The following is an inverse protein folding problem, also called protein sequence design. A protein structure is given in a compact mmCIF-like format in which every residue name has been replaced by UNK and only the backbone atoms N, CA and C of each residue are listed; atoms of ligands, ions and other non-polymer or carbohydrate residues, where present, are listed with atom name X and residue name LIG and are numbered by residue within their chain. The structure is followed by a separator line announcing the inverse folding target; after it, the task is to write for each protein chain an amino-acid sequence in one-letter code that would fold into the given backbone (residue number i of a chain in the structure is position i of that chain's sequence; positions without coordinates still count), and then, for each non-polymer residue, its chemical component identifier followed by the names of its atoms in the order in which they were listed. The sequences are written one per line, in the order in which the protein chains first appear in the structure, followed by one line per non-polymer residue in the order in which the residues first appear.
data_IF_305716416216
#
_entry.id   IF_305716416216
#
_cell.length_a   1.000
_cell.length_b   1.000
_cell.length_c   1.000
_cell.angle_alpha   90.00
_cell.angle_beta   90.00
_cell.angle_gamma   90.00
#
_symmetry.space_group_name_H-M   'P 1'
#
loop_
_entity.id
_entity.type
_entity.pdbx_description
1 polymer ?
#
# COMPACT_ATOMS: atom_id res chain seq x y z
N UNK A 1 -7.21 17.60 -23.10
CA UNK A 1 -8.06 16.29 -23.49
C UNK A 1 -9.24 16.06 -22.32
N UNK A 2 -10.58 15.91 -22.37
CA UNK A 2 -11.43 14.87 -21.74
C UNK A 2 -10.70 13.49 -21.28
N UNK A 3 -10.82 13.81 -19.92
CA UNK A 3 -10.01 11.96 -19.74
C UNK A 3 -11.32 11.63 -18.89
N UNK A 4 -11.29 10.49 -19.74
CA UNK A 4 -12.85 9.56 -18.57
C UNK A 4 -12.14 8.52 -18.22
N UNK A 5 -12.69 7.70 -17.30
CA UNK A 5 -12.02 6.17 -16.41
C UNK A 5 -12.60 4.92 -18.22
N UNK A 6 -11.86 4.63 -18.35
CA UNK A 6 -11.81 3.57 -18.91
C UNK A 6 -11.38 2.27 -18.71
N UNK A 7 -12.38 1.56 -17.93
CA UNK A 7 -12.57 -0.07 -17.42
C UNK A 7 -12.22 -0.69 -18.26
N UNK A 8 -11.06 -2.30 -18.21
CA UNK A 8 -10.86 -3.25 -18.50
C UNK A 8 -10.60 -4.06 -17.57
N UNK A 9 -11.94 -4.88 -17.15
CA UNK A 9 -12.44 -6.24 -16.08
C UNK A 9 -11.97 -5.23 -14.91
N UNK A 10 -10.48 -5.90 -13.82
CA UNK A 10 -10.35 -5.05 -12.29
C UNK A 10 -9.58 -4.08 -12.68
N UNK A 11 -8.95 -3.43 -14.28
CA UNK A 11 -8.16 -2.31 -14.21
C UNK A 11 -8.88 -0.86 -14.73
N UNK A 12 -8.80 -0.08 -14.19
CA UNK A 12 -8.91 1.84 -15.16
C UNK A 12 -7.56 2.02 -15.88
N UNK A 13 -7.76 2.26 -16.79
CA UNK A 13 -6.53 2.74 -18.12
C UNK A 13 -6.38 3.50 -18.07
N UNK A 14 -7.39 4.34 -17.87
CA UNK A 14 -6.98 6.22 -17.50
C UNK A 14 -6.73 6.34 -16.41
N UNK A 15 -6.31 7.90 -16.12
CA UNK A 15 -6.41 8.23 -14.87
C UNK A 15 -6.16 10.17 -14.89
N UNK A 16 -6.96 10.76 -13.99
CA UNK A 16 -7.28 12.21 -14.09
C UNK A 16 -6.58 12.57 -13.30
N UNK A 17 -5.37 13.74 -14.05
CA UNK A 17 -4.32 14.54 -13.52
C UNK A 17 -4.73 15.35 -12.05
N UNK A 18 -6.03 15.92 -12.46
CA UNK A 18 -6.72 16.63 -11.49
C UNK A 18 -7.43 16.59 -10.26
N UNK A 19 -7.72 15.27 -10.43
CA UNK A 19 -8.24 13.97 -9.68
C UNK A 19 -7.13 14.03 -8.53
N UNK A 20 -6.09 12.56 -9.22
CA UNK A 20 -5.28 13.05 -8.17
C UNK A 20 -4.59 13.99 -7.57
N UNK A 21 -4.29 15.24 -8.08
CA UNK A 21 -4.02 16.37 -6.89
C UNK A 21 -4.93 16.51 -6.25
N UNK A 22 -6.29 16.66 -6.38
CA UNK A 22 -7.63 16.41 -5.23
C UNK A 22 -7.27 15.71 -4.60
N UNK A 23 -6.81 14.31 -4.37
CA UNK A 23 -6.29 13.45 -3.64
C UNK A 23 -5.48 13.82 -2.58
N UNK A 24 -4.51 14.18 -3.08
CA UNK A 24 -3.45 14.24 -2.49
C UNK A 24 -3.71 15.24 -1.45
N UNK A 25 -4.29 16.45 -2.06
CA UNK A 25 -4.61 17.70 -1.30
C UNK A 25 -5.47 17.49 0.14
N UNK A 26 -6.58 16.92 -0.15
CA UNK A 26 -7.11 15.94 0.91
C UNK A 26 -6.46 14.61 1.71
N UNK A 27 -5.60 14.21 1.56
CA UNK A 27 -5.03 13.50 3.11
C UNK A 27 -4.25 14.52 3.09
N UNK A 28 -3.25 15.40 2.23
CA UNK A 28 -2.68 16.50 3.17
C UNK A 28 -3.14 17.43 3.99
N UNK A 29 -4.82 17.82 3.87
CA UNK A 29 -5.55 18.32 4.87
C UNK A 29 -5.77 17.86 5.97
N UNK A 30 -6.03 16.46 6.03
CA UNK A 30 -6.32 15.36 6.73
C UNK A 30 -5.39 14.97 8.27
N UNK A 31 -3.98 15.06 7.68
CA UNK A 31 -2.92 14.97 8.07
C UNK A 31 -2.57 16.61 9.12
N UNK A 32 -2.67 17.43 8.54
CA UNK A 32 -2.62 19.17 8.97
C UNK A 32 -3.65 19.14 9.82
N UNK A 33 -4.91 18.40 9.94
CA UNK A 33 -5.55 18.58 11.01
C UNK A 33 -5.92 17.30 12.17
N UNK A 34 -4.63 16.89 12.10
CA UNK A 34 -4.10 15.87 13.58
C UNK A 34 -3.52 16.50 14.40
N UNK A 35 -2.63 17.50 13.85
CA UNK A 35 -1.17 18.04 14.56
C UNK A 35 0.06 17.38 14.46
N UNK A 36 1.05 18.02 14.95
CA UNK A 36 2.28 17.44 14.50
C UNK A 36 2.17 15.75 14.95
N UNK A 37 2.94 14.85 14.77
CA UNK A 37 3.82 13.88 15.35
C UNK A 37 5.38 14.06 15.48
N UNK A 38 5.64 13.77 16.71
CA UNK A 38 7.31 14.12 16.82
C UNK A 38 7.81 12.84 16.34
N UNK A 39 7.95 12.88 15.19
CA UNK A 39 8.46 11.11 14.17
C UNK A 39 9.69 11.40 13.87
N UNK A 40 9.90 10.91 12.69
CA UNK A 40 10.98 10.36 11.64
C UNK A 40 11.08 11.11 11.08
N UNK A 41 12.41 12.24 10.89
CA UNK A 41 12.76 13.50 10.09
C UNK A 41 13.56 13.33 8.42
N UNK A 42 13.74 11.91 8.33
CA UNK A 42 14.33 11.59 6.95
C UNK A 42 14.15 10.23 6.64
N UNK A 43 12.72 10.00 5.67
CA UNK A 43 12.11 8.97 5.37
C UNK A 43 12.29 8.38 4.12
N UNK A 44 12.81 7.60 3.78
CA UNK A 44 12.90 6.67 2.20
C UNK A 44 11.28 5.88 2.75
N UNK A 45 10.91 5.98 1.45
CA UNK A 45 9.69 5.15 0.95
C UNK A 45 9.25 4.43 0.10
N UNK A 46 9.74 3.14 -0.35
CA UNK A 46 10.08 2.05 -1.14
C UNK A 46 8.60 1.60 -1.58
N UNK A 47 8.18 2.09 -2.49
CA UNK A 47 6.42 1.78 -3.18
C UNK A 47 5.76 3.23 -2.81
N UNK A 48 6.40 4.26 -2.96
CA UNK A 48 5.82 5.91 -2.60
C UNK A 48 4.08 6.44 -3.55
N UNK A 49 4.04 5.88 -4.50
CA UNK A 49 2.99 6.35 -5.52
C UNK A 49 1.61 6.26 -5.20
N UNK A 50 1.16 5.28 -4.59
CA UNK A 50 -0.28 4.87 -4.53
C UNK A 50 -0.29 4.41 -2.71
N UNK A 51 -1.52 3.76 -2.49
CA UNK A 51 -1.75 3.08 -1.13
C UNK A 51 -1.47 3.78 -0.04
N UNK A 52 -0.84 2.23 0.29
CA UNK A 52 -0.23 3.00 2.19
C UNK A 52 1.10 3.44 2.15
N UNK A 53 2.05 3.00 0.96
CA UNK A 53 3.26 3.62 0.80
C UNK A 53 3.37 5.58 0.67
N UNK A 54 2.19 5.85 -0.25
CA UNK A 54 1.90 7.53 -0.37
C UNK A 54 1.68 7.87 0.91
N UNK A 55 0.50 7.34 1.18
CA UNK A 55 0.24 7.86 2.44
C UNK A 55 1.25 7.63 3.65
N UNK A 56 2.20 7.00 4.09
CA UNK A 56 3.17 6.77 4.60
C UNK A 56 4.53 7.88 4.39
N UNK A 57 4.13 8.48 2.66
CA UNK A 57 4.94 9.74 2.44
C UNK A 57 4.66 11.13 3.31
N UNK A 58 2.94 11.13 2.81
CA UNK A 58 2.17 12.43 2.99
C UNK A 58 2.32 12.33 4.79
N UNK A 59 2.33 11.55 5.50
CA UNK A 59 2.27 11.57 6.80
C UNK A 59 3.58 11.96 7.38
N UNK A 60 4.60 11.23 6.72
CA UNK A 60 5.89 11.59 7.06
C UNK A 60 6.34 13.56 6.72
N UNK A 61 5.85 13.62 5.94
CA UNK A 61 6.33 15.20 5.07
C UNK A 61 5.27 16.26 6.20
N UNK A 62 3.64 15.79 5.86
CA UNK A 62 3.24 16.89 6.81
C UNK A 62 2.81 16.52 8.07
N UNK A 63 2.70 15.33 8.70
CA UNK A 63 2.61 15.18 10.00
C UNK A 63 3.63 15.14 10.88
N UNK A 64 5.49 15.30 10.35
CA UNK A 64 6.44 15.23 10.84
C UNK A 64 7.28 16.24 10.43
N UNK A 65 7.42 17.11 9.88
CA UNK A 65 8.00 17.89 8.78
C UNK A 65 9.34 17.43 8.45
N UNK A 66 9.05 15.95 7.84
CA UNK A 66 10.07 14.97 6.95
C UNK A 66 10.43 15.51 5.92
N UNK A 67 11.94 15.08 5.86
CA UNK A 67 12.61 15.43 4.74
C UNK A 67 12.39 13.91 3.68
N UNK A 68 11.83 13.62 2.51
CA UNK A 68 11.13 12.33 2.11
C UNK A 68 12.49 12.17 0.72
N UNK A 69 12.56 10.83 0.64
CA UNK A 69 12.44 10.51 -0.92
C UNK A 69 11.80 9.53 -0.67
N UNK A 70 11.01 9.02 -2.48
CA UNK A 70 9.85 7.80 -2.65
C UNK A 70 10.59 7.35 -3.62
N UNK A 71 10.92 6.14 -3.50
CA UNK A 71 10.47 5.23 -4.78
C UNK A 71 9.67 4.44 -5.17
N UNK A 72 9.25 4.63 -6.64
CA UNK A 72 7.88 3.69 -7.43
C UNK A 72 8.55 3.63 -8.76
N UNK A 73 7.50 2.63 -9.05
CA UNK A 73 7.88 2.69 -11.25
C UNK A 73 6.70 2.72 -11.03
N UNK A 74 6.38 3.93 -12.04
CA UNK A 74 5.48 4.23 -12.79
C UNK A 74 5.24 4.91 -14.37
N UNK A 75 4.45 5.24 -15.25
CA UNK A 75 4.26 5.07 -16.46
C UNK A 75 4.19 6.56 -16.53
N UNK A 76 5.11 7.43 -17.10
CA UNK A 76 4.95 8.98 -17.25
C UNK A 76 3.64 9.42 -18.19
N UNK A 77 3.17 10.40 -18.58
CA UNK A 77 2.06 10.91 -19.42
C UNK A 77 2.92 11.04 -20.62
N UNK A 78 2.32 10.97 -21.75
CA UNK A 78 2.35 11.03 -23.28
C UNK A 78 1.34 12.04 -23.76
N UNK A 79 1.84 12.89 -24.94
CA UNK A 79 0.53 13.82 -25.30
C UNK A 79 -0.29 12.94 -26.09
N UNK A 80 -1.64 13.14 -25.54
CA UNK A 80 -2.61 12.39 -25.71
C UNK A 80 -3.04 10.91 -25.27
N UNK A 81 -2.00 10.71 -23.93
CA UNK A 81 -2.22 9.40 -23.21
C UNK A 81 -1.65 9.76 -21.48
N UNK A 82 -2.67 9.55 -20.88
CA UNK A 82 -2.57 9.82 -19.56
C UNK A 82 -1.43 8.60 -18.88
N UNK A 83 -0.72 9.44 -17.96
CA UNK A 83 0.45 8.20 -16.98
C UNK A 83 -0.51 7.37 -16.22
N UNK A 84 0.35 6.99 -15.64
CA UNK A 84 -0.24 6.02 -14.48
C UNK A 84 -0.77 7.05 -13.01
N UNK A 85 -1.99 6.52 -12.48
CA UNK A 85 -2.17 7.31 -11.28
C UNK A 85 -0.94 7.69 -10.14
N UNK A 86 -0.16 6.84 -10.18
CA UNK A 86 1.09 7.24 -9.08
C UNK A 86 1.99 8.02 -9.53
N UNK A 87 1.88 7.86 -10.65
CA UNK A 87 2.90 9.58 -11.26
C UNK A 87 2.01 10.53 -11.42
N UNK A 88 1.01 10.94 -11.32
CA UNK A 88 0.31 11.87 -10.78
C UNK A 88 -0.11 12.22 -9.30
N UNK A 89 -0.25 11.47 -8.38
CA UNK A 89 0.07 11.38 -7.09
C UNK A 89 1.34 12.09 -6.53
N UNK A 90 2.30 11.45 -7.08
CA UNK A 90 4.06 11.72 -6.60
C UNK A 90 4.56 13.18 -7.58
N UNK A 91 3.68 13.64 -8.65
CA UNK A 91 4.14 15.37 -9.11
C UNK A 91 2.95 16.23 -7.85
N UNK A 92 1.85 15.73 -7.80
CA UNK A 92 0.71 16.69 -6.90
C UNK A 92 1.24 16.59 -5.60
N UNK A 93 2.13 15.54 -4.80
CA UNK A 93 2.63 15.66 -3.09
C UNK A 93 3.77 16.15 -3.27
N UNK A 94 4.98 16.36 -4.68
CA UNK A 94 6.41 16.80 -4.15
C UNK A 94 5.88 18.46 -4.62
N UNK A 95 4.74 18.91 -5.55
CA UNK A 95 4.28 20.28 -5.56
C UNK A 95 3.96 20.81 -4.60
N UNK A 96 3.04 20.33 -3.68
CA UNK A 96 2.56 20.41 -2.61
C UNK A 96 3.36 20.56 -1.10
N UNK A 97 4.85 19.62 -1.80
CA UNK A 97 5.68 19.79 -0.59
C UNK A 97 6.79 20.89 -0.49
N UNK A 98 7.20 21.03 -1.77
CA UNK A 98 7.68 21.89 -2.24
C UNK A 98 7.03 23.73 -2.10
N UNK A 99 5.92 23.59 -2.11
CA UNK A 99 5.15 24.91 -1.78
C UNK A 99 5.06 24.93 -0.22
N UNK A 100 5.40 23.75 0.70
CA UNK A 100 5.50 24.14 2.44
C UNK A 100 6.79 24.50 2.45
N UNK A 101 7.84 24.36 1.23
CA UNK A 101 9.18 24.41 1.85
C UNK A 101 9.41 23.28 2.59
N UNK A 102 9.14 21.77 2.59
CA UNK A 102 9.55 20.35 2.65
C UNK A 102 10.40 20.26 1.43
N UNK A 103 11.02 19.15 1.87
CA UNK A 103 12.33 18.49 0.93
C UNK A 103 11.70 17.37 0.48
N UNK A 104 11.35 16.70 -0.37
CA UNK A 104 10.48 15.77 -1.45
C UNK A 104 11.31 15.62 -2.67
N UNK A 105 12.25 14.03 -3.12
CA UNK A 105 12.31 13.93 -4.20
C UNK A 105 11.68 12.21 -4.65
N UNK A 106 11.84 11.86 -5.51
CA UNK A 106 11.25 10.63 -6.33
C UNK A 106 12.14 10.31 -7.44
N UNK A 107 12.32 8.64 -7.19
CA UNK A 107 13.06 8.06 -8.14
C UNK A 107 12.08 7.06 -8.77
N UNK A 108 11.70 7.34 -9.92
CA UNK A 108 11.10 6.43 -11.00
C UNK A 108 11.71 5.27 -11.68
N UNK A 109 11.81 4.04 -10.93
CA UNK A 109 12.25 2.79 -11.65
C UNK A 109 11.91 1.58 -10.28
N UNK A 110 12.57 0.09 -11.70
CA UNK A 110 12.11 -0.90 -10.89
C UNK A 110 13.21 -1.22 -9.21
N UNK A 111 12.69 -0.98 -8.14
CA UNK A 111 12.98 -0.70 -7.06
C UNK A 111 13.65 -2.56 -6.79
N UNK A 112 13.33 -3.66 -7.21
CA UNK A 112 13.84 -4.90 -7.41
C UNK A 112 15.24 -4.76 -7.71
N UNK A 113 15.99 -3.60 -8.91
CA UNK A 113 16.94 -3.41 -9.47
C UNK A 113 18.24 -2.81 -8.97
N UNK A 114 18.85 -3.27 -8.97
CA UNK A 114 20.66 -2.38 -8.07
C UNK A 114 20.98 -1.48 -8.62
N UNK A 115 20.19 -1.31 -9.87
CA UNK A 115 20.50 -0.06 -10.77
C UNK A 115 19.74 1.38 -9.35
N UNK A 116 18.61 1.01 -9.63
CA UNK A 116 17.92 1.74 -8.26
C UNK A 116 17.69 1.81 -7.20
N UNK A 117 17.97 0.78 -6.34
CA UNK A 117 18.93 0.67 -4.82
C UNK A 117 20.39 1.76 -5.09
N UNK A 118 21.22 1.80 -5.76
CA UNK A 118 22.36 2.83 -5.74
C UNK A 118 22.10 4.07 -5.99
N UNK A 119 21.23 4.61 -7.15
CA UNK A 119 20.60 5.91 -7.49
C UNK A 119 20.04 6.15 -6.23
N UNK A 120 19.15 5.51 -5.22
CA UNK A 120 18.67 5.52 -4.01
C UNK A 120 19.91 6.32 -2.87
N UNK A 121 21.08 5.02 -2.70
CA UNK A 121 21.83 5.33 -2.09
C UNK A 121 22.82 6.76 -2.28
N UNK A 122 22.73 6.61 -3.24
CA UNK A 122 23.65 8.23 -3.77
C UNK A 122 22.72 9.21 -3.79
N UNK A 123 21.41 9.45 -3.50
CA UNK A 123 21.06 10.33 -3.08
C UNK A 123 20.71 10.43 -2.04
N UNK A 124 20.81 9.90 -0.75
CA UNK A 124 20.30 10.09 0.67
C UNK A 124 21.85 10.33 0.79
N UNK A 125 22.64 9.71 0.70
CA UNK A 125 24.06 10.16 0.51
C UNK A 125 24.61 11.92 0.91
N UNK A 126 24.50 12.22 -0.80
CA UNK A 126 24.58 13.21 -1.51
C UNK A 126 23.70 14.56 -0.36
N UNK A 127 21.64 14.34 -0.15
CA UNK A 127 21.13 15.06 0.05
C UNK A 127 20.77 14.73 1.54
N UNK A 128 20.45 14.15 2.12
CA UNK A 128 20.15 13.53 3.36
C UNK A 128 21.23 13.01 5.22
N UNK A 129 22.57 12.44 3.83
CA UNK A 129 23.41 11.66 4.92
C UNK A 129 22.69 10.48 5.23
N UNK A 130 21.90 10.49 6.28
CA UNK A 130 21.36 9.31 6.96
C UNK A 130 19.25 9.30 6.63
N UNK A 131 18.87 8.04 6.87
CA UNK A 131 17.76 8.11 7.05
C UNK A 131 17.29 7.30 8.59
N UNK A 132 16.70 7.92 9.02
CA UNK A 132 15.89 7.62 10.38
C UNK A 132 14.68 6.58 10.21
N UNK A 133 13.89 6.45 9.09
CA UNK A 133 12.95 5.82 8.75
C UNK A 133 12.86 5.47 7.66
N UNK A 134 12.74 3.85 7.31
CA UNK A 134 12.79 2.96 6.33
C UNK A 134 11.19 2.59 6.11
N UNK A 135 10.38 2.90 4.60
CA UNK A 135 9.50 2.23 4.57
C UNK A 135 9.11 1.60 3.51
N UNK A 136 8.76 0.29 3.64
CA UNK A 136 8.91 -1.09 2.55
C UNK A 136 7.25 -1.23 1.95
N UNK A 137 6.97 -0.77 1.16
CA UNK A 137 5.25 -0.99 0.72
C UNK A 137 5.08 -1.11 -0.71
N UNK A 138 6.06 -2.42 -0.84
CA UNK A 138 6.57 -2.90 -2.68
C UNK A 138 4.62 -3.70 -3.00
N UNK A 139 4.33 -3.86 -3.57
CA UNK A 139 3.21 -4.81 -4.33
C UNK A 139 3.34 -4.85 -5.75
N UNK A 140 4.03 -5.86 -6.10
CA UNK A 140 4.10 -6.03 -7.59
C UNK A 140 3.73 -7.78 -7.55
N UNK A 141 3.15 -8.48 -9.25
CA UNK A 141 3.05 -9.28 -9.66
C UNK A 141 4.20 -10.35 -9.98
N UNK A 142 5.07 -9.58 -9.86
CA UNK A 142 6.36 -10.03 -10.63
C UNK A 142 7.77 -9.35 -10.03
N UNK A 143 8.60 -10.44 -10.20
CA UNK A 143 9.99 -9.62 -9.64
C UNK A 143 11.58 -10.03 -10.52
N UNK A 144 12.31 -9.37 -11.16
CA UNK A 144 13.35 -9.58 -11.61
C UNK A 144 14.30 -10.31 -10.42
N UNK A 145 14.68 -10.93 -10.36
CA UNK A 145 16.01 -10.81 -9.49
C UNK A 145 17.01 -10.67 -9.67
N UNK A 146 17.32 -9.57 -9.01
CA UNK A 146 19.10 -8.81 -9.45
C UNK A 146 20.16 -9.42 -9.09
N UNK A 147 20.39 -10.20 -8.64
CA UNK A 147 21.40 -11.24 -8.53
C UNK A 147 21.05 -12.82 -9.44
N UNK A 148 20.18 -13.48 -9.48
CA UNK A 148 20.27 -14.39 -10.32
C UNK A 148 19.86 -13.90 -11.94
N UNK A 149 19.03 -12.98 -12.02
CA UNK A 149 18.33 -12.97 -13.51
C UNK A 149 17.24 -13.70 -13.08
N UNK A 150 16.38 -14.47 -12.40
CA UNK A 150 15.71 -15.33 -12.43
C UNK A 150 14.27 -14.18 -12.54
N UNK A 151 13.28 -14.84 -13.08
CA UNK A 151 11.95 -13.79 -13.28
C UNK A 151 10.73 -14.53 -12.09
N UNK A 152 10.57 -14.17 -11.24
CA UNK A 152 9.76 -15.02 -10.42
C UNK A 152 8.46 -14.25 -10.69
N UNK A 153 7.26 -14.88 -10.38
CA UNK A 153 5.62 -14.73 -10.56
C UNK A 153 4.84 -14.85 -9.36
N UNK A 154 4.48 -14.00 -8.68
CA UNK A 154 3.44 -14.36 -7.49
C UNK A 154 2.00 -14.81 -8.25
N UNK A 155 1.53 -15.46 -7.51
CA UNK A 155 0.18 -16.25 -7.72
C UNK A 155 -0.78 -15.85 -6.18
N UNK A 156 -1.64 -15.86 -6.07
CA UNK A 156 -2.53 -15.76 -4.83
C UNK A 156 -3.31 -17.13 -5.20
N UNK A 157 -3.57 -18.41 -4.57
CA UNK A 157 -3.64 -19.67 -4.49
C UNK A 157 -3.85 -20.28 -2.80
N UNK A 158 -4.80 -21.10 -2.84
CA UNK A 158 -4.48 -22.31 -1.81
C UNK A 158 -3.80 -23.04 -1.55
N UNK A 159 -3.64 -23.62 -0.01
CA UNK A 159 -2.10 -24.74 -0.58
C UNK A 159 -2.98 -26.17 -0.11
N UNK A 160 -2.92 -27.14 -0.89
CA UNK A 160 -3.34 -27.98 -0.50
C UNK A 160 -4.60 -28.93 -1.26
N UNK A 161 -5.76 -28.23 -1.16
CA UNK A 161 -7.22 -28.31 -1.39
C UNK A 161 -7.81 -26.88 -2.55
N UNK A 162 -8.52 -27.55 -3.19
CA UNK A 162 -9.26 -26.02 -3.83
C UNK A 162 -10.40 -25.17 -2.79
N UNK A 163 -10.26 -23.41 -3.10
CA UNK A 163 -11.10 -23.05 -2.12
C UNK A 163 -12.47 -22.21 -2.92
N UNK A 164 -13.59 -22.64 -2.83
CA UNK A 164 -14.81 -22.37 -3.20
C UNK A 164 -15.52 -21.22 -2.07
N UNK A 165 -15.87 -20.25 -2.75
CA UNK A 165 -16.34 -19.35 -1.93
C UNK A 165 -17.40 -18.56 -2.50
N UNK A 166 -17.85 -17.63 -2.28
CA UNK A 166 -18.71 -15.98 -3.07
C UNK A 166 -17.20 -14.88 -3.23
N UNK A 167 -18.25 -14.23 -4.60
CA UNK A 167 -17.38 -13.22 -4.93
C UNK A 167 -18.56 -12.32 -5.26
N UNK A 168 -18.19 -11.11 -5.67
CA UNK A 168 -18.89 -10.10 -6.50
C UNK A 168 -17.99 -9.81 -7.89
N UNK A 169 -18.86 -9.26 -8.93
CA UNK A 169 -18.45 -8.45 -9.98
C UNK A 169 -18.91 -7.05 -9.81
N UNK A 170 -17.77 -6.12 -8.73
CA UNK A 170 -18.28 -4.65 -8.42
C UNK A 170 -18.45 -3.66 -9.54
N UNK A 171 -18.65 -4.43 -10.29
CA UNK A 171 -19.21 -3.27 -11.50
C UNK A 171 -20.59 -3.75 -11.78
N UNK A 172 -20.94 -4.79 -11.90
CA UNK A 172 -22.53 -5.63 -12.03
C UNK A 172 -23.12 -5.74 -10.89
N UNK A 173 -22.35 -5.96 -10.03
CA UNK A 173 -23.04 -6.40 -8.49
C UNK A 173 -23.45 -7.70 -8.34
N UNK A 174 -23.08 -8.55 -9.76
CA UNK A 174 -23.59 -9.85 -9.55
C UNK A 174 -22.54 -10.58 -8.44
N UNK A 175 -23.44 -11.31 -7.62
CA UNK A 175 -22.68 -12.38 -6.90
C UNK A 175 -23.18 -13.51 -7.21
N UNK A 176 -21.27 -14.47 -7.30
CA UNK A 176 -21.24 -15.63 -7.54
C UNK A 176 -20.46 -16.87 -7.00
N UNK A 177 -20.46 -17.80 -7.30
CA UNK A 177 -19.31 -18.23 -6.66
C UNK A 177 -18.41 -18.99 -7.78
N UNK A 178 -16.66 -19.03 -6.98
CA UNK A 178 -15.82 -18.94 -7.39
C UNK A 178 -14.75 -20.41 -6.87
N UNK A 179 -14.66 -21.00 -7.09
CA UNK A 179 -13.47 -21.65 -7.44
C UNK A 179 -12.04 -21.63 -7.66
N UNK A 180 -10.94 -21.40 -6.69
CA UNK A 180 -9.57 -21.69 -6.61
C UNK A 180 -9.43 -22.58 -6.54
N UNK A 181 -8.44 -23.42 -8.05
CA UNK A 181 -7.46 -24.68 -7.35
C UNK A 181 -6.28 -23.79 -7.24
N UNK A 182 -5.85 -25.11 -5.86
CA UNK A 182 -4.39 -25.38 -4.72
C UNK A 182 -3.34 -24.90 -6.04
N UNK A 183 -2.37 -24.20 -5.36
CA UNK A 183 -0.68 -24.24 -6.07
C UNK A 183 -0.31 -25.16 -6.20
N UNK A 184 1.01 -25.44 -6.57
CA UNK A 184 1.89 -26.26 -7.05
C UNK A 184 3.89 -25.48 -5.84
N UNK A 185 4.18 -26.26 -5.50
CA UNK A 185 5.32 -25.77 -4.95
C UNK A 185 6.16 -25.01 -5.57
N UNK A 186 6.44 -24.76 -6.62
CA UNK A 186 6.76 -23.86 -8.08
C UNK A 186 6.32 -22.34 -7.48
N UNK A 187 4.99 -22.53 -7.28
CA UNK A 187 4.04 -21.04 -7.15
C UNK A 187 3.87 -20.54 -5.35
N UNK A 188 4.68 -21.68 -4.70
CA UNK A 188 5.04 -21.09 -3.33
C UNK A 188 6.31 -20.34 -3.58
N UNK A 189 7.29 -21.43 -4.32
CA UNK A 189 8.50 -20.76 -3.64
C UNK A 189 8.78 -19.02 -5.06
N UNK A 190 7.45 -18.86 -5.76
CA UNK A 190 7.88 -18.15 -6.80
C UNK A 190 7.34 -16.37 -6.14
N UNK A 191 6.27 -16.98 -5.64
CA UNK A 191 5.20 -16.11 -4.40
C UNK A 191 5.80 -15.35 -3.02
N UNK A 192 7.12 -16.00 -2.55
CA UNK A 192 7.91 -16.21 -1.46
C UNK A 192 8.69 -14.86 -2.22
N UNK A 193 9.17 -15.50 -3.32
CA UNK A 193 10.34 -14.88 -3.95
C UNK A 193 10.15 -13.12 -4.71
N UNK A 194 9.00 -13.12 -4.49
CA UNK A 194 8.17 -11.57 -5.36
C UNK A 194 7.91 -10.86 -3.86
N UNK A 195 7.37 -11.11 -2.90
CA UNK A 195 5.99 -11.01 -1.78
C UNK A 195 6.47 -10.96 -0.49
N UNK A 196 7.94 -11.94 -0.25
CA UNK A 196 8.09 -11.96 1.24
C UNK A 196 9.51 -11.07 1.62
N UNK A 197 10.32 -11.08 2.49
CA UNK A 197 11.12 -10.53 3.22
C UNK A 197 12.62 -10.15 2.39
N UNK A 198 12.94 -10.84 1.37
CA UNK A 198 13.94 -10.81 0.63
C UNK A 198 14.94 -9.59 0.31
N UNK A 199 13.83 -8.99 -0.62
CA UNK A 199 14.53 -7.87 -1.42
C UNK A 199 14.44 -6.88 -0.45
N UNK A 200 13.24 -6.39 1.04
CA UNK A 200 13.38 -5.41 1.82
C UNK A 200 14.99 -5.98 2.65
N UNK A 201 15.20 -6.93 2.77
CA UNK A 201 16.41 -7.42 3.39
C UNK A 201 17.42 -6.92 2.97
N UNK A 202 17.38 -7.20 1.43
CA UNK A 202 18.33 -6.25 0.35
C UNK A 202 18.81 -4.96 0.54
N UNK A 203 17.51 -4.28 0.64
CA UNK A 203 17.58 -2.76 0.72
C UNK A 203 18.26 -2.52 2.41
N UNK A 204 17.91 -3.19 3.22
CA UNK A 204 18.30 -2.72 4.25
C UNK A 204 19.69 -3.17 4.55
N UNK A 205 20.14 -4.28 4.04
CA UNK A 205 21.67 -4.49 3.81
C UNK A 205 22.57 -3.25 3.03
N UNK A 206 21.93 -3.18 1.83
CA UNK A 206 23.09 -1.67 1.15
C UNK A 206 22.85 -0.46 1.71
N UNK A 207 21.77 -0.04 2.40
CA UNK A 207 21.60 0.51 3.35
C UNK A 207 22.49 1.19 4.23
N UNK A 208 22.83 -0.17 5.28
CA UNK A 208 23.69 -0.49 6.39
C UNK A 208 24.92 -1.16 5.71
N UNK A 209 25.75 -1.16 5.00
CA UNK A 209 26.76 -1.35 3.94
C UNK A 209 27.36 0.07 3.74
N UNK A 210 26.45 1.32 3.24
CA UNK A 210 26.76 2.93 2.52
C UNK A 210 26.89 3.64 4.01
N UNK A 211 26.53 3.08 5.35
CA UNK A 211 26.08 3.91 6.40
C UNK A 211 25.04 4.62 6.43
N UNK A 212 23.99 4.51 5.86
CA UNK A 212 23.21 5.47 5.50
C UNK A 212 21.62 5.22 6.69
N UNK A 213 21.87 4.79 7.39
CA UNK A 213 21.21 4.88 8.61
C UNK A 213 21.29 5.54 10.04
N UNK A 214 20.27 6.11 10.25
CA UNK A 214 20.60 6.51 11.44
C UNK A 214 20.80 5.89 12.59
N UNK A 215 21.46 6.60 13.69
CA UNK A 215 21.31 5.65 15.22
C UNK A 215 19.83 5.65 15.73
N UNK A 216 19.85 4.62 15.78
CA UNK A 216 17.82 3.87 16.27
C UNK A 216 16.83 4.38 15.27
N UNK A 217 17.54 3.88 13.68
CA UNK A 217 16.49 3.60 12.64
C UNK A 217 15.53 3.09 12.52
N UNK A 218 14.17 3.26 12.15
CA UNK A 218 13.39 1.99 12.44
C UNK A 218 13.10 1.68 10.54
N UNK A 219 12.62 0.88 10.16
CA UNK A 219 12.22 0.18 9.32
C UNK A 219 10.73 -0.17 9.25
N UNK A 220 9.94 -0.18 8.37
CA UNK A 220 8.48 -0.89 8.72
C UNK A 220 7.98 -1.64 7.14
N UNK A 221 7.50 -2.98 7.17
CA UNK A 221 7.21 -3.81 6.05
C UNK A 221 5.51 -3.87 5.97
N UNK A 222 4.97 -3.15 5.09
CA UNK A 222 2.95 -3.87 4.96
C UNK A 222 2.61 -4.91 4.87
N UNK A 223 1.91 -5.88 6.00
CA UNK A 223 1.11 -6.58 5.48
C UNK A 223 -0.23 -6.69 5.52
N UNK A 224 -0.76 -7.83 5.35
CA UNK A 224 -2.46 -7.95 5.11
C UNK A 224 -2.59 -9.40 6.25
N UNK A 225 -3.55 -9.75 6.87
CA UNK A 225 -3.73 -11.41 7.16
C UNK A 225 -5.19 -11.35 6.78
N UNK A 226 -6.43 -10.73 7.17
CA UNK A 226 -7.57 -10.84 7.12
C UNK A 226 -8.14 -12.00 7.93
N UNK A 227 -9.33 -11.87 8.32
CA UNK A 227 -10.53 -12.35 8.72
C UNK A 227 -10.07 -14.07 8.26
N UNK A 228 -11.19 -15.72 9.05
CA UNK A 228 -11.06 -16.31 8.99
C UNK A 228 -12.34 -16.90 7.33
N UNK A 229 -12.88 -16.00 7.13
CA UNK A 229 -13.63 -15.99 5.85
C UNK A 229 -12.68 -16.14 4.63
N UNK A 230 -11.69 -15.03 4.64
CA UNK A 230 -10.56 -15.60 3.39
C UNK A 230 -9.32 -15.52 3.79
N UNK A 231 -9.00 -16.59 4.98
CA UNK A 231 -8.06 -17.18 5.17
C UNK A 231 -6.90 -18.35 4.19
N UNK A 232 -8.05 -19.11 3.69
CA UNK A 232 -7.68 -20.31 2.72
C UNK A 232 -6.65 -19.33 2.02
N UNK A 233 -7.23 -18.00 1.28
CA UNK A 233 -6.08 -17.68 -0.24
C UNK A 233 -5.41 -16.96 0.48
N UNK A 234 -5.85 -15.77 2.00
CA UNK A 234 -4.65 -15.34 2.73
C UNK A 234 -3.45 -16.08 3.38
N UNK A 235 -3.93 -16.06 4.74
CA UNK A 235 -3.06 -16.38 5.71
C UNK A 235 -2.22 -18.07 5.33
N UNK A 236 -3.37 -19.03 4.96
CA UNK A 236 -2.82 -20.35 5.01
C UNK A 236 -2.42 -20.73 2.65
N UNK A 237 -2.37 -19.77 2.14
CA UNK A 237 -2.50 -19.55 1.08
C UNK A 237 -0.69 -19.44 0.32
N UNK A 238 -0.28 -19.16 -0.48
CA UNK A 238 0.82 -18.76 -1.29
C UNK A 238 1.31 -17.73 -0.34
N UNK A 239 0.32 -16.22 -0.31
CA UNK A 239 0.91 -15.11 0.27
C UNK A 239 1.10 -15.62 1.18
N UNK A 240 0.43 -15.94 2.50
CA UNK A 240 0.60 -16.23 3.74
C UNK A 240 2.12 -17.05 3.84
N UNK A 241 2.69 -18.14 2.79
CA UNK A 241 3.98 -18.12 3.13
C UNK A 241 4.76 -16.98 2.67
N UNK A 242 4.67 -16.18 2.04
CA UNK A 242 5.24 -15.08 1.67
C UNK A 242 5.25 -14.03 2.87
N UNK A 243 4.57 -13.59 3.60
CA UNK A 243 4.32 -12.95 4.80
C UNK A 243 4.98 -13.91 5.84
N UNK A 244 4.80 -15.16 6.31
CA UNK A 244 5.64 -15.74 7.52
C UNK A 244 7.08 -15.52 6.91
N UNK A 245 7.65 -15.65 5.47
CA UNK A 245 9.05 -15.28 5.35
C UNK A 245 9.57 -13.37 5.68
N UNK A 246 8.38 -12.78 5.46
CA UNK A 246 8.60 -11.35 5.39
C UNK A 246 8.46 -11.26 7.27
N UNK A 247 7.52 -11.73 7.85
CA UNK A 247 7.82 -11.45 9.55
C UNK A 247 9.06 -12.16 10.01
N UNK A 248 9.53 -13.27 9.36
CA UNK A 248 10.96 -13.59 9.80
C UNK A 248 11.96 -13.02 9.06
N UNK A 249 12.22 -12.20 8.37
CA UNK A 249 13.18 -11.29 7.72
C UNK A 249 13.10 -9.76 8.77
N UNK A 250 12.32 -9.34 9.21
CA UNK A 250 11.93 -8.30 10.47
C UNK A 250 12.90 -8.67 11.45
N UNK A 251 12.82 -9.96 12.07
CA UNK A 251 13.66 -10.50 12.89
C UNK A 251 15.31 -10.28 12.92
N UNK A 252 15.31 -10.60 11.66
CA UNK A 252 16.97 -10.80 10.77
C UNK A 252 17.29 -9.27 10.62
N UNK A 253 16.47 -8.44 9.90
CA UNK A 253 16.80 -7.00 10.21
C UNK A 253 17.30 -6.36 10.96
N UNK A 254 16.34 -6.65 12.18
CA UNK A 254 16.37 -6.15 13.83
C UNK A 254 17.61 -6.59 14.19
N UNK A 255 18.13 -8.39 14.21
CA UNK A 255 19.28 -8.30 14.56
C UNK A 255 20.68 -8.05 13.64
N UNK A 256 20.56 -7.85 12.62
CA UNK A 256 21.37 -7.25 11.98
C UNK A 256 21.60 -5.76 12.01
N UNK A 257 20.73 -4.93 12.62
CA UNK A 257 20.43 -3.92 12.93
C UNK A 257 20.91 -3.14 14.21
N UNK A 258 21.61 -4.49 14.75
CA UNK A 258 22.06 -3.85 17.07
C UNK A 258 22.64 -3.29 17.33
N UNK A 259 24.15 -3.00 15.99
CA UNK A 259 25.66 -2.35 16.18
C UNK A 259 24.91 -0.69 16.01
N UNK A 260 23.32 -0.19 15.70
CA UNK A 260 23.20 0.67 15.47
C UNK A 260 21.54 1.17 16.54
N UNK A 261 21.30 0.08 17.13
CA UNK A 261 20.32 -0.16 17.80
C UNK A 261 18.76 0.12 17.08
N UNK A 262 19.25 -0.35 15.65
CA UNK A 262 17.79 -0.13 14.77
C UNK A 262 16.80 -1.09 15.01
N UNK A 263 15.20 -0.96 14.36
CA UNK A 263 14.06 -1.95 14.29
C UNK A 263 13.77 -2.25 13.35
N UNK A 264 13.13 -3.34 13.22
CA UNK A 264 12.37 -3.75 11.78
C UNK A 264 11.12 -4.11 12.51
N UNK A 265 10.12 -3.71 11.65
CA UNK A 265 8.56 -4.17 12.23
C UNK A 265 7.56 -4.37 10.83
N UNK A 266 6.82 -5.98 11.07
CA UNK A 266 5.69 -5.68 10.22
C UNK A 266 4.58 -5.48 10.67
N UNK A 267 3.88 -3.96 9.71
CA UNK A 267 2.87 -3.52 10.20
C UNK A 267 1.59 -4.29 9.50
N UNK A 268 0.45 -4.91 10.34
CA UNK A 268 -0.59 -5.62 9.56
C UNK A 268 -1.80 -4.23 9.54
N UNK A 269 -1.93 -4.16 8.33
CA UNK A 269 -3.15 -3.58 7.94
C UNK A 269 -4.41 -3.59 7.39
N UNK A 270 -5.22 -3.05 7.43
CA UNK A 270 -6.65 -3.44 7.25
C UNK A 270 -7.08 -3.53 5.89
N UNK A 271 -7.88 -4.30 5.23
CA UNK A 271 -8.38 -4.70 4.34
C UNK A 271 -9.21 -2.96 3.79
N UNK A 272 -8.33 -2.91 2.35
CA UNK A 272 -8.56 -1.98 1.68
C UNK A 272 -8.98 -2.05 0.24
N UNK A 273 -9.45 -0.89 -0.83
CA UNK A 273 -9.95 -0.83 -1.96
C UNK A 273 -8.09 -0.37 -2.57
N UNK A 274 -7.69 -1.49 -3.21
CA UNK A 274 -6.54 -1.54 -3.70
C UNK A 274 -6.14 -1.53 -5.36
N UNK A 275 -5.24 -1.53 -6.04
CA UNK A 275 -5.74 -2.04 -7.30
C UNK A 275 -5.12 -3.06 -7.11
N UNK A 276 -4.34 -3.67 -6.22
CA UNK A 276 -4.28 -5.34 -5.67
C UNK A 276 -5.33 -6.03 -5.29
N UNK A 277 -6.26 -5.70 -4.33
CA UNK A 277 -7.00 -6.37 -3.56
C UNK A 277 -8.40 -6.04 -4.55
N UNK A 278 -8.53 -5.52 -5.74
CA UNK A 278 -9.78 -5.37 -6.40
C UNK A 278 -9.71 -6.42 -7.45
N UNK A 279 -8.39 -7.18 -7.60
CA UNK A 279 -8.21 -8.60 -8.69
C UNK A 279 -8.14 -9.76 -8.14
N UNK A 280 -8.48 -9.40 -6.25
CA UNK A 280 -8.20 -10.68 -5.80
C UNK A 280 -9.88 -11.34 -5.61
N UNK A 281 -10.21 -12.48 -5.92
CA UNK A 281 -11.80 -13.30 -5.80
C UNK A 281 -12.13 -12.96 -4.45
N UNK A 282 -13.60 -13.03 -4.29
CA UNK A 282 -13.62 -13.33 -2.76
C UNK A 282 -13.44 -11.87 -1.80
N UNK A 283 -12.60 -10.73 -2.20
CA UNK A 283 -12.03 -9.56 -1.63
C UNK A 283 -13.18 -8.66 -1.76
N UNK A 284 -13.23 -8.03 -2.92
CA UNK A 284 -14.61 -7.15 -3.12
C UNK A 284 -15.76 -7.54 -2.86
N UNK A 285 -16.61 -8.39 -2.39
CA UNK A 285 -17.30 -8.73 -1.67
C UNK A 285 -17.59 -8.54 -0.13
N UNK A 286 -16.38 -9.11 0.41
CA UNK A 286 -15.83 -8.91 1.98
C UNK A 286 -15.78 -7.57 1.97
N UNK A 287 -14.76 -6.90 1.82
CA UNK A 287 -14.37 -5.29 1.77
C UNK A 287 -15.81 -4.22 1.51
N UNK A 288 -16.83 -4.70 0.28
CA UNK A 288 -18.04 -4.31 0.63
C UNK A 288 -19.06 -4.36 2.00
N UNK A 289 -19.05 -5.68 2.55
CA UNK A 289 -19.66 -5.92 3.74
C UNK A 289 -19.16 -5.31 5.02
N UNK A 290 -17.73 -5.46 4.90
CA UNK A 290 -16.75 -4.73 5.68
C UNK A 290 -17.15 -3.16 5.82
N UNK A 291 -17.09 -2.23 4.70
CA UNK A 291 -17.22 -0.79 4.83
C UNK A 291 -18.76 -0.51 5.29
N UNK A 292 -19.63 -1.07 4.72
CA UNK A 292 -21.06 -0.78 5.51
C UNK A 292 -20.88 -1.21 6.88
N UNK A 293 -20.39 -2.39 7.67
CA UNK A 293 -20.37 -2.46 8.98
C UNK A 293 -19.49 -0.99 9.72
N UNK A 294 -17.84 -1.19 9.02
CA UNK A 294 -17.02 -0.22 9.80
C UNK A 294 -17.35 1.35 9.67
N UNK A 295 -18.38 2.09 8.43
CA UNK A 295 -19.10 2.78 8.08
C UNK A 295 -20.02 3.70 9.42
N UNK A 296 -21.21 2.34 9.19
CA UNK A 296 -21.63 2.62 10.56
C UNK A 296 -21.31 2.33 11.97
N UNK A 297 -20.79 1.96 12.26
CA UNK A 297 -19.84 1.82 13.56
C UNK A 297 -19.34 3.11 13.49
N UNK A 298 -18.76 3.89 13.06
CA UNK A 298 -17.89 4.79 12.93
C UNK A 298 -16.22 4.95 12.80
N UNK A 299 -16.11 3.51 12.72
CA UNK A 299 -14.65 3.05 12.71
C UNK A 299 -14.02 2.58 11.37
N UNK A 300 -14.32 3.16 10.09
CA UNK A 300 -14.10 3.06 8.85
C UNK A 300 -13.04 3.67 8.42
N UNK A 301 -11.62 3.40 8.14
CA UNK A 301 -10.51 3.73 7.95
C UNK A 301 -10.05 3.45 6.30
N UNK A 302 -9.48 4.75 5.76
CA UNK A 302 -8.40 4.45 4.06
C UNK A 302 -7.11 4.29 4.87
N UNK A 303 -6.76 4.61 3.78
CA UNK A 303 -4.76 4.59 3.81
C UNK A 303 -4.31 5.23 4.91
N UNK A 304 -5.06 6.93 4.59
CA UNK A 304 -4.08 8.07 5.35
C UNK A 304 -4.54 8.06 6.74
N UNK A 305 -6.02 7.29 7.22
CA UNK A 305 -6.04 7.67 8.71
C UNK A 305 -5.38 6.13 9.00
N UNK A 306 -5.51 4.98 8.73
CA UNK A 306 -4.63 4.10 9.05
C UNK A 306 -2.89 4.73 9.57
N UNK A 307 -2.08 5.11 8.30
CA UNK A 307 -0.78 5.61 8.79
C UNK A 307 -0.76 6.47 9.79
N UNK A 308 -2.03 7.48 9.56
CA UNK A 308 -1.60 8.30 10.81
C UNK A 308 -1.58 7.97 12.12
N UNK A 309 -2.63 6.61 11.78
CA UNK A 309 -2.81 5.99 13.66
C UNK A 309 -1.61 5.28 13.94
N UNK A 310 -1.04 4.71 12.78
CA UNK A 310 0.04 4.09 12.93
C UNK A 310 1.39 4.70 13.61
N UNK A 311 1.37 6.52 12.42
CA UNK A 311 2.78 6.76 13.59
C UNK A 311 2.56 7.50 14.45
N UNK A 312 1.01 8.03 14.95
CA UNK A 312 0.84 8.74 16.29
C UNK A 312 0.58 8.06 17.49
N UNK A 313 0.14 6.45 17.26
CA UNK A 313 0.12 5.46 18.13
C UNK A 313 0.27 4.39 18.51
N UNK A 314 1.40 4.25 17.52
CA UNK A 314 2.74 2.83 17.70
C UNK A 314 3.61 3.17 17.46
N UNK A 315 3.97 4.18 16.54
CA UNK A 315 5.44 4.07 15.82
C UNK A 315 5.99 5.46 17.22
N UNK A 316 5.53 6.77 17.40
CA UNK A 316 6.00 7.67 17.76
C UNK A 316 5.25 8.01 19.17
N UNK A 317 4.79 6.89 19.83
CA UNK A 317 4.25 7.33 21.10
C UNK A 317 5.35 8.03 22.42
N UNK A 318 6.57 8.06 22.15
CA UNK A 318 7.89 7.89 23.09
C UNK A 318 7.91 6.87 24.13
N UNK A 319 6.94 5.40 23.76
CA UNK A 319 6.94 4.24 24.51
C UNK A 319 7.96 2.89 23.76
N UNK A 320 7.90 2.21 24.14
CA UNK A 320 8.38 1.06 23.75
C UNK A 320 7.18 0.46 22.47
N UNK A 321 7.01 0.33 20.95
CA UNK A 321 6.45 -0.29 20.06
C UNK A 321 5.34 -1.11 20.32
N UNK A 322 4.17 -1.15 20.48
CA UNK A 322 3.34 -2.08 20.90
C UNK A 322 3.47 -3.82 19.67
N UNK A 323 3.56 -4.79 19.64
CA UNK A 323 3.49 -5.68 19.06
C UNK A 323 2.55 -6.91 19.69
N UNK A 324 1.75 -7.54 18.53
CA UNK A 324 1.97 -9.16 19.23
C UNK A 324 2.70 -10.07 19.53
N UNK A 325 2.43 -11.28 19.80
CA UNK A 325 3.13 -12.07 20.31
C UNK A 325 3.96 -12.57 18.82
N UNK A 326 3.99 -12.21 17.87
CA UNK A 326 4.67 -12.48 16.72
C UNK A 326 5.90 -10.66 16.08
N UNK A 327 5.73 -10.36 17.10
CA UNK A 327 6.32 -9.24 16.94
C UNK A 327 5.75 -8.14 15.84
N UNK A 328 4.21 -8.44 15.77
CA UNK A 328 3.87 -7.37 14.50
C UNK A 328 3.44 -6.07 14.80
N UNK A 329 3.20 -5.06 14.49
CA UNK A 329 2.08 -4.49 14.79
C UNK A 329 0.73 -4.62 14.01
N UNK A 330 -0.05 -4.40 15.20
CA UNK A 330 -1.44 -4.42 14.64
C UNK A 330 -1.90 -3.15 14.24
N UNK A 331 -2.42 -2.52 13.52
CA UNK A 331 -2.84 -1.84 13.01
C UNK A 331 -4.68 -1.91 12.19
N UNK A 332 -4.90 -3.48 12.54
CA UNK A 332 -5.73 -3.89 11.78
C UNK A 332 -6.88 -4.55 12.74
N UNK A 333 -6.92 -3.66 13.90
CA UNK A 333 -7.35 -3.72 15.23
C UNK A 333 -8.99 -3.57 15.03
N UNK A 334 -9.23 -2.67 14.26
CA UNK A 334 -10.32 -1.89 14.31
C UNK A 334 -11.89 -2.66 13.02
N UNK A 335 -10.59 -3.58 12.19
CA UNK A 335 -11.28 -4.48 11.08
C UNK A 335 -11.34 -6.00 12.50
N UNK A 336 -10.48 -6.37 12.98
CA UNK A 336 -10.59 -7.72 13.63
C UNK A 336 -11.18 -7.86 15.03
N UNK A 337 -11.99 -6.31 15.62
CA UNK A 337 -13.10 -6.38 16.55
C UNK A 337 -14.28 -7.64 16.14
N UNK A 338 -14.25 -8.46 17.07
CA UNK A 338 -15.08 -9.60 17.38
C UNK A 338 -16.75 -9.01 16.81
N UNK A 339 -17.21 -7.84 16.89
CA UNK A 339 -18.49 -7.55 16.69
C UNK A 339 -18.71 -7.22 15.29
N UNK A 340 -17.00 -6.73 14.57
CA UNK A 340 -17.37 -6.43 13.56
C UNK A 340 -17.35 -7.52 12.42
N UNK A 341 -16.31 -8.32 12.77
CA UNK A 341 -16.62 -9.83 11.99
C UNK A 341 -17.27 -10.61 11.96
N UNK A 342 -18.08 -10.74 13.37
CA UNK A 342 -19.57 -11.32 13.76
C UNK A 342 -20.87 -11.00 12.56
N UNK A 343 -20.66 -9.76 12.34
CA UNK A 343 -21.81 -8.59 11.63
C UNK A 343 -21.22 -9.53 10.17
N UNK A 344 -19.76 -9.00 9.94
CA UNK A 344 -19.23 -9.55 8.69
C UNK A 344 -19.46 -10.46 7.96
N UNK A 345 -19.52 -12.10 8.80
CA UNK A 345 -20.32 -13.17 8.78
C UNK A 345 -21.61 -13.42 8.56
N UNK A 346 -22.29 -12.77 9.12
CA UNK A 346 -23.56 -12.70 9.59
C UNK A 346 -23.85 -12.61 7.82
N UNK A 347 -23.67 -11.35 7.42
CA UNK A 347 -23.96 -10.50 6.57
C UNK A 347 -23.93 -11.33 4.91
N UNK A 348 -22.34 -11.76 5.25
CA UNK A 348 -21.55 -12.70 3.84
C UNK A 348 -22.90 -14.15 3.75
N UNK A 349 -23.54 -14.74 4.92
CA UNK A 349 -24.53 -15.72 4.69
C UNK A 349 -25.58 -15.52 3.89
N UNK A 350 -26.01 -14.01 3.98
CA UNK A 350 -27.59 -13.59 3.48
C UNK A 350 -27.16 -12.81 2.20
N UNK A 351 -25.41 -13.01 1.63
CA UNK A 351 -25.34 -11.92 0.37
C UNK A 351 -25.41 -13.12 -1.05
N UNK A 352 -26.46 -11.87 -1.68
CA UNK A 352 -26.49 -12.58 -3.18
C UNK A 352 -26.68 -11.57 -3.83
N UNK A 353 -27.05 -11.51 -5.21
CA UNK A 353 -27.26 -10.59 -6.28
C UNK A 353 -28.27 -9.36 -5.75
N UNK A 354 -29.29 -9.97 -5.00
CA UNK A 354 -30.50 -9.18 -4.79
C UNK A 354 -30.81 -8.68 -3.77
N UNK A 355 -29.80 -9.41 -2.32
CA UNK A 355 -29.59 -8.74 -1.41
C UNK A 355 -28.49 -7.15 -1.28
N UNK A 356 -27.72 -7.84 -1.45
CA UNK A 356 -25.98 -6.93 -1.35
C UNK A 356 -26.24 -5.59 -1.91
N UNK A 357 -27.31 -5.11 -2.78
CA UNK A 357 -27.76 -3.45 -2.89
C UNK A 357 -28.27 -2.57 -1.23
N UNK A 358 -28.54 -3.79 -0.50
CA UNK A 358 -29.11 -3.09 1.07
C UNK A 358 -28.00 -3.77 2.36
N UNK A 359 -27.32 -4.66 2.37
CA UNK A 359 -26.32 -5.69 3.18
C UNK A 359 -25.00 -4.80 3.15
N UNK A 360 -24.33 -4.25 1.67
CA UNK A 360 -23.27 -3.88 1.52
C UNK A 360 -23.21 -2.72 1.14
N UNK A 361 -21.48 -2.45 1.06
CA UNK A 361 -21.50 -0.88 0.42
C UNK A 361 -20.68 -0.69 -0.54
N UNK A 362 -21.53 -0.98 -2.29
CA UNK A 362 -20.56 -1.41 -3.23
C UNK A 362 -20.26 -0.12 -3.99
N UNK A 363 -21.39 0.91 -3.61
CA UNK A 363 -20.81 2.25 -4.20
C UNK A 363 -19.69 2.89 -3.51
N UNK A 364 -19.69 3.15 -2.57
CA UNK A 364 -18.34 3.30 -1.80
C UNK A 364 -17.53 2.64 -2.10
N UNK A 365 -17.42 1.41 -1.96
CA UNK A 365 -16.33 0.25 -2.82
C UNK A 365 -15.90 0.86 -4.33
N UNK A 366 -17.17 1.08 -5.01
CA UNK A 366 -17.04 1.51 -6.56
C UNK A 366 -16.12 3.09 -6.57
N UNK A 367 -16.70 3.85 -5.50
CA UNK A 367 -16.44 5.41 -5.53
C UNK A 367 -14.58 5.04 -4.51
N UNK A 368 -13.96 4.62 -3.97
CA UNK A 368 -13.06 4.27 -3.76
C UNK A 368 -11.59 3.47 -4.52
N UNK A 369 -12.45 3.08 -5.25
CA UNK A 369 -11.80 2.20 -6.73
C UNK A 369 -11.81 3.35 -7.77
N UNK A 370 -12.43 4.12 -8.44
CA UNK A 370 -12.52 5.26 -8.96
C UNK A 370 -11.21 6.49 -8.74
N UNK A 371 -11.86 6.45 -7.23
CA UNK A 371 -10.34 7.18 -6.26
C UNK A 371 -9.44 6.97 -6.74
N UNK A 372 -8.87 6.04 -6.95
CA UNK A 372 -7.32 5.16 -7.07
C UNK A 372 -6.89 6.05 -8.34
N UNK A 373 -7.81 6.49 -9.16
CA UNK A 373 -7.28 6.68 -11.00
C UNK A 373 -7.88 7.99 -10.72
N UNK A 374 -8.20 8.72 -9.89
CA UNK A 374 -8.22 10.50 -9.61
C UNK A 374 -9.94 11.10 -10.35
N UNK A 375 -10.44 9.44 -10.12
CA UNK A 375 -12.15 9.67 -10.92
C UNK A 375 -13.17 10.06 -9.01
N UNK A 376 -13.56 10.78 -9.33
CA UNK A 376 -15.13 10.84 -8.65
C UNK A 376 -14.81 11.71 -7.16
N UNK A 377 -13.54 12.05 -7.06
CA UNK A 377 -13.57 13.50 -6.12
C UNK A 377 -14.38 14.91 -6.36
N UNK A 378 -14.80 15.47 -4.81
CA UNK A 378 -15.88 16.72 -5.31
C UNK A 378 -15.14 17.72 -5.50
N UNK A 379 -15.12 18.76 -6.43
CA UNK A 379 -14.64 19.93 -6.88
C UNK A 379 -13.84 19.96 -8.18
N UNK A 380 -14.12 18.73 -9.06
CA UNK A 380 -12.95 18.68 -9.66
C UNK A 380 -14.29 18.61 -11.17
N UNK A 381 -14.10 19.48 -12.04
CA UNK A 381 -14.52 19.40 -13.35
C UNK A 381 -14.02 18.38 -14.20
N UNK A 382 -14.05 17.06 -14.53
CA UNK A 382 -14.20 16.25 -14.79
C UNK A 382 -14.44 16.23 -16.70
N UNK A 383 -15.36 17.24 -16.99
CA UNK A 383 -15.66 17.78 -18.43
C UNK A 383 -14.83 19.18 -19.04
N UNK A 384 -13.94 19.40 -18.00
CA UNK A 384 -12.66 20.51 -18.47
C UNK A 384 -11.74 19.75 -19.69
N UNK A 385 -11.58 20.56 -20.20
CA UNK A 385 -9.82 20.26 -21.01
C UNK A 385 -9.05 20.61 -20.31
N UNK A 386 -8.22 18.77 -19.90
CA UNK A 386 -7.58 18.60 -18.82
C UNK A 386 -5.98 18.68 -19.60
N UNK A 387 -4.63 19.01 -19.39
CA UNK A 387 -3.50 18.82 -19.95
C UNK A 387 -3.05 17.25 -19.02
N UNK A 388 -2.95 16.62 -19.95
CA UNK A 388 -2.35 15.22 -19.27
C UNK A 388 -1.01 15.13 -19.36
N UNK A 389 0.24 16.02 -19.54
CA UNK A 389 1.66 16.31 -18.97
C UNK A 389 1.46 17.05 -18.19
N UNK A 390 2.10 16.20 -17.22
CA UNK A 390 2.52 16.68 -15.54
C UNK A 390 3.99 16.31 -15.56
N UNK A 391 5.15 16.79 -15.23
CA UNK A 391 5.97 16.48 -15.03
C UNK A 391 6.09 16.49 -13.27
N UNK A 392 7.30 15.69 -12.89
CA UNK A 392 7.66 15.19 -11.37
C UNK A 392 9.16 16.17 -11.14
N UNK A 393 9.20 17.10 -10.75
CA UNK A 393 10.18 18.48 -10.58
C UNK A 393 11.77 17.22 -10.68
N UNK A 394 11.70 16.38 -9.67
CA UNK A 394 13.33 15.62 -8.87
C UNK A 394 13.16 14.33 -10.13
N UNK A 395 12.37 14.08 -11.39
CA UNK A 395 12.47 13.56 -12.20
C UNK A 395 12.87 14.05 -13.63
N UNK A 396 12.92 15.23 -13.55
CA UNK A 396 13.13 15.86 -15.23
C UNK A 396 14.26 15.75 -15.79
#
# INVERSE_FOLDING_TARGET
MIIEPRMRGFICLTSHPKGCEQNIKNQIEYIKSKGLIDGAKKVLIIGASTGFGLSSRITSAFGSDAATIGVFFEKPPLEGRPGSPGWYNSAAFENEAHKAGLYAKSINGDAFSNEVKKQTLDLIKSDLGQVDLVIYSLASPVRLHPVTGVLHRSVLKPIGHSYSNKTVDFHTGIVSEITIEPCNDEDIVNTVAVMGGEDWGMWMDELKKANLLAPGATTVAYSYIGPSLTEAVYRKGTIGRAKDHLEATAFAITDSLTSIQGKAYVSVNKALVTQASSAIPVIPLYISLLYKIMKEEGVHEGCIEQIQRLFQEKLYTGEAIPTDEKGRIRIDDLEMRADIQEKVAQLWSQATTETLPEIGDLAGYKQDFLNLFGFEFEGVDYNADTNEVVNIESIA
#
